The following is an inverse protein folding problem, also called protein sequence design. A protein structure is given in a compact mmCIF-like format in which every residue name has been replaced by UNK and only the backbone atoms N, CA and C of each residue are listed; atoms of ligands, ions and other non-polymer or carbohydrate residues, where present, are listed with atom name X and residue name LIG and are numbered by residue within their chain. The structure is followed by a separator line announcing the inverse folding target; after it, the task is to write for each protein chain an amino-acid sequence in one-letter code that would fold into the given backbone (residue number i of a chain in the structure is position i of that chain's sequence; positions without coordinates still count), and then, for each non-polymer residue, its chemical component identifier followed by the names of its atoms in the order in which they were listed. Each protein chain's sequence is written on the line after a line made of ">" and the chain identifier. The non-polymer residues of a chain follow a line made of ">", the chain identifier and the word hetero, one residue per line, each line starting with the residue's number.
data_IF_342636211582
#
_entry.id   IF_342636211582
#
_cell.length_a   1.000
_cell.length_b   1.000
_cell.length_c   1.000
_cell.angle_alpha   90.00
_cell.angle_beta   90.00
_cell.angle_gamma   90.00
#
_symmetry.space_group_name_H-M   'P 1'
#
loop_
_entity.id
_entity.type
_entity.pdbx_description
1 polymer ?
#
# COMPACT_ATOMS: atom_id res chain seq x y z
N UNK A 1 1.53 -6.92 23.46
CA UNK A 1 1.80 -6.59 21.76
C UNK A 1 2.41 -7.25 20.75
N UNK A 2 2.10 -8.13 20.24
CA UNK A 2 2.74 -8.62 19.01
C UNK A 2 2.28 -7.87 18.07
N UNK A 3 3.18 -8.02 16.28
CA UNK A 3 2.72 -7.04 15.41
C UNK A 3 4.02 -5.68 15.25
N UNK A 4 3.92 -5.34 16.11
CA UNK A 4 4.31 -4.18 16.38
C UNK A 4 6.04 -3.96 16.66
N UNK A 5 6.51 -3.17 15.53
CA UNK A 5 7.89 -2.70 15.12
C UNK A 5 8.76 -2.20 16.26
N UNK A 6 9.65 -2.60 17.18
CA UNK A 6 10.05 -2.49 18.23
C UNK A 6 9.87 -0.40 18.32
N UNK A 7 10.68 -0.01 17.46
CA UNK A 7 10.70 1.60 17.84
C UNK A 7 9.39 2.01 17.60
N UNK A 8 8.65 1.87 16.83
CA UNK A 8 6.81 2.22 17.12
C UNK A 8 6.43 1.74 18.41
N UNK A 9 6.54 0.65 19.20
CA UNK A 9 6.41 0.24 20.61
C UNK A 9 7.19 0.88 21.05
N UNK A 10 8.66 1.87 20.99
CA UNK A 10 8.78 2.97 22.17
C UNK A 10 8.52 4.07 22.01
N UNK A 11 8.34 4.42 20.57
CA UNK A 11 7.80 5.45 20.18
C UNK A 11 5.86 6.25 20.87
N UNK A 12 5.59 4.76 20.84
CA UNK A 12 4.16 5.19 21.72
C UNK A 12 4.31 5.29 23.60
N UNK A 13 4.96 4.53 23.79
CA UNK A 13 5.26 5.01 25.45
C UNK A 13 6.07 6.16 25.54
N UNK A 14 6.93 6.51 24.89
CA UNK A 14 7.71 8.23 25.48
C UNK A 14 6.84 9.17 25.42
N UNK A 15 5.32 8.70 24.51
CA UNK A 15 4.36 10.25 24.39
C UNK A 15 4.99 11.35 23.99
N UNK A 16 6.17 11.22 23.43
CA UNK A 16 6.52 12.42 22.99
C UNK A 16 5.47 13.02 21.56
N UNK A 17 5.08 12.27 20.93
CA UNK A 17 4.63 11.94 19.27
C UNK A 17 5.47 13.28 18.26
N UNK A 18 6.68 13.08 18.98
CA UNK A 18 7.47 12.97 17.62
C UNK A 18 8.03 12.29 16.62
N UNK A 19 8.18 12.36 15.20
CA UNK A 19 8.46 11.56 14.26
C UNK A 19 9.57 11.12 14.55
N UNK A 20 10.10 10.11 14.20
CA UNK A 20 11.12 9.06 14.52
C UNK A 20 12.16 8.90 13.20
N UNK A 21 11.65 9.03 12.27
CA UNK A 21 12.71 9.07 10.99
C UNK A 21 12.70 7.81 10.32
N UNK A 22 11.79 7.07 10.14
CA UNK A 22 11.48 5.84 9.96
C UNK A 22 11.08 5.83 7.95
N UNK A 23 12.03 4.67 7.81
CA UNK A 23 11.72 4.56 6.55
C UNK A 23 11.38 3.37 5.81
N UNK A 24 10.99 2.31 6.96
CA UNK A 24 10.10 1.24 6.94
C UNK A 24 9.00 1.41 6.21
N UNK A 25 8.17 0.36 6.12
CA UNK A 25 7.01 -0.19 4.77
C UNK A 25 5.73 0.43 5.09
N UNK A 26 5.73 0.42 6.56
CA UNK A 26 4.83 0.46 7.47
C UNK A 26 4.02 1.94 7.29
N UNK A 27 4.34 3.11 6.53
CA UNK A 27 3.83 4.34 6.00
C UNK A 27 3.09 3.79 4.29
N UNK A 28 3.63 3.12 3.99
CA UNK A 28 3.38 2.48 2.57
C UNK A 28 2.06 1.56 2.52
N UNK A 29 2.29 0.66 3.51
CA UNK A 29 1.15 -0.77 3.77
C UNK A 29 -0.34 0.50 4.36
N UNK A 30 -0.44 1.09 5.12
CA UNK A 30 -1.29 1.77 5.81
C UNK A 30 -2.16 2.70 5.00
N UNK A 31 -1.37 3.27 3.67
CA UNK A 31 -2.17 4.21 3.00
C UNK A 31 -3.10 3.93 2.25
N UNK A 32 -3.53 2.89 1.76
CA UNK A 32 -4.40 2.21 0.73
C UNK A 32 -6.11 3.48 0.97
N UNK A 33 -6.14 3.40 1.90
CA UNK A 33 -7.42 4.24 1.96
C UNK A 33 -7.02 5.56 1.62
N UNK A 34 -5.97 6.10 1.59
CA UNK A 34 -5.73 7.79 1.34
C UNK A 34 -5.88 7.75 -0.47
N UNK A 35 -5.12 6.48 -1.14
CA UNK A 35 -5.44 6.54 -2.37
C UNK A 35 -6.84 5.92 -3.18
N UNK A 36 -7.58 5.58 -1.85
CA UNK A 36 -8.99 5.22 -3.01
C UNK A 36 -10.32 6.58 -2.41
N UNK A 37 -9.52 7.69 -1.34
CA UNK A 37 -11.03 8.86 -1.46
C UNK A 37 -11.02 9.84 -1.88
N UNK A 38 -9.51 10.63 -2.45
CA UNK A 38 -9.46 11.61 -2.74
C UNK A 38 -9.84 11.97 -4.57
N UNK A 39 -9.99 12.92 -4.84
CA UNK A 39 -10.67 13.47 -6.01
C UNK A 39 -9.43 13.65 -7.09
N UNK A 40 -8.07 14.16 -6.19
CA UNK A 40 -7.23 14.65 -7.39
C UNK A 40 -6.00 13.85 -6.68
N UNK A 41 -4.84 13.67 -7.53
CA UNK A 41 -3.50 13.22 -7.39
C UNK A 41 -2.51 13.99 -6.74
N UNK A 42 -2.74 15.32 -6.59
CA UNK A 42 -2.56 16.03 -5.76
C UNK A 42 -2.63 16.05 -4.12
N UNK A 43 -3.76 16.59 -4.06
CA UNK A 43 -4.50 15.93 -2.53
C UNK A 43 -4.24 15.02 -1.99
N UNK A 44 -4.30 13.78 -3.13
CA UNK A 44 -3.70 12.20 -2.45
C UNK A 44 -2.61 11.96 -1.94
N UNK A 45 -1.41 12.73 -2.81
CA UNK A 45 -0.49 12.23 -2.16
C UNK A 45 0.11 13.58 -0.91
N UNK A 46 -0.28 14.77 -1.17
CA UNK A 46 -0.61 15.44 0.23
C UNK A 46 -0.98 15.15 1.31
N UNK A 47 -2.01 14.12 1.04
CA UNK A 47 -2.04 13.56 2.53
C UNK A 47 -1.61 12.22 2.76
N UNK A 48 -0.95 11.51 1.65
CA UNK A 48 -0.16 10.37 1.92
C UNK A 48 1.24 10.88 2.68
N UNK A 49 1.63 11.88 2.14
CA UNK A 49 2.84 12.18 3.04
C UNK A 49 2.44 12.88 4.64
N UNK A 50 1.02 13.40 4.70
CA UNK A 50 0.83 13.71 6.11
C UNK A 50 0.75 12.42 6.83
N UNK A 51 0.09 11.50 6.18
CA UNK A 51 0.68 10.17 7.24
C UNK A 51 1.33 9.70 7.28
N UNK A 52 2.30 9.56 6.04
CA UNK A 52 3.57 8.98 6.68
C UNK A 52 4.50 9.72 7.31
N UNK A 53 4.35 11.38 8.07
CA UNK A 53 4.96 11.84 8.76
C UNK A 53 4.97 11.85 10.08
N UNK A 54 4.07 11.38 10.55
CA UNK A 54 3.47 11.24 11.70
C UNK A 54 5.02 10.26 11.99
N UNK A 55 5.28 9.37 11.73
CA UNK A 55 6.18 8.55 12.18
C UNK A 55 7.49 8.48 11.34
N UNK A 56 7.23 8.14 10.07
CA UNK A 56 7.98 7.98 9.00
C UNK A 56 8.08 9.26 7.74
N UNK A 57 8.56 10.07 8.74
CA UNK A 57 9.13 11.06 7.94
C UNK A 57 10.54 11.67 7.04
N UNK A 58 10.96 10.04 7.46
CA UNK A 58 12.52 9.81 6.25
C UNK A 58 11.79 10.09 4.65
N UNK A 59 12.59 10.76 3.84
CA UNK A 59 12.36 10.68 2.48
C UNK A 59 12.06 9.15 1.68
N UNK A 60 12.44 8.22 1.67
CA UNK A 60 12.42 7.08 1.42
C UNK A 60 10.64 6.42 2.37
N UNK A 61 10.37 6.32 3.64
CA UNK A 61 8.82 6.38 4.22
C UNK A 61 7.87 7.14 3.43
N UNK A 62 8.09 8.48 3.34
CA UNK A 62 7.73 9.75 2.37
C UNK A 62 7.24 9.10 1.60
N UNK A 63 7.79 8.80 0.50
CA UNK A 63 8.06 8.64 -0.83
C UNK A 63 7.08 7.37 -1.21
N UNK A 64 7.62 6.13 -0.38
CA UNK A 64 6.87 5.00 -0.22
C UNK A 64 5.26 5.38 -0.01
N UNK A 65 4.45 5.74 0.72
CA UNK A 65 3.01 6.03 1.01
C UNK A 65 2.98 7.04 -0.48
N UNK A 66 3.52 8.13 -0.86
CA UNK A 66 2.70 8.57 -1.80
C UNK A 66 2.72 7.77 -3.13
N UNK A 67 3.48 6.83 -3.27
CA UNK A 67 4.13 6.05 -4.46
C UNK A 67 2.67 5.28 -4.54
N UNK A 68 2.26 4.24 -3.58
CA UNK A 68 1.22 3.15 -3.30
C UNK A 68 0.32 4.06 -3.31
N UNK A 69 -0.35 5.36 -2.93
CA UNK A 69 -1.53 6.31 -3.16
C UNK A 69 -1.65 6.59 -4.40
N UNK A 70 -0.72 7.26 -5.23
CA UNK A 70 -0.89 7.32 -6.26
C UNK A 70 -0.98 6.09 -7.47
N UNK A 71 -0.70 5.24 -7.09
CA UNK A 71 -0.87 3.78 -7.70
C UNK A 71 -2.36 3.34 -7.80
N UNK A 72 -3.13 3.85 -6.44
CA UNK A 72 -4.51 2.81 -6.23
C UNK A 72 -5.24 4.28 -6.45
N UNK A 73 -4.77 5.53 -6.72
CA UNK A 73 -5.76 6.81 -6.96
C UNK A 73 -5.87 6.35 -8.99
N UNK A 74 -4.67 6.30 -9.55
CA UNK A 74 -4.31 6.01 -10.84
C UNK A 74 -5.21 4.37 -11.41
N UNK A 75 -5.35 3.86 -10.99
CA UNK A 75 -5.89 2.71 -10.78
C UNK A 75 -7.67 2.47 -10.89
N UNK A 76 -8.00 3.05 -9.64
CA UNK A 76 -9.23 3.92 -9.68
C UNK A 76 -9.68 4.71 -10.30
N UNK A 77 -8.75 5.89 -11.34
CA UNK A 77 -9.11 6.30 -12.29
C UNK A 77 -9.33 5.92 -13.85
N UNK A 78 -9.18 5.03 -13.59
CA UNK A 78 -9.29 3.94 -14.98
C UNK A 78 -7.66 4.24 -15.77
N UNK A 79 -6.56 4.54 -15.25
CA UNK A 79 -4.90 4.46 -15.97
C UNK A 79 -4.90 3.17 -16.35
N UNK A 80 -3.95 2.48 -17.24
CA UNK A 80 -3.57 1.93 -17.77
C UNK A 80 -2.48 1.29 -16.93
N UNK A 81 -1.75 -0.01 -16.39
CA UNK A 81 -0.59 -0.41 -16.28
C UNK A 81 0.50 0.16 -16.56
N UNK A 82 0.72 0.13 -18.26
CA UNK A 82 1.79 0.73 -18.54
C UNK A 82 1.91 2.44 -18.37
N UNK A 83 0.61 3.09 -17.93
CA UNK A 83 0.58 4.58 -17.93
C UNK A 83 1.38 4.75 -16.42
N UNK A 84 0.70 3.59 -15.51
CA UNK A 84 1.28 3.68 -14.19
C UNK A 84 2.34 3.09 -13.78
N UNK A 85 2.80 2.09 -14.23
CA UNK A 85 4.31 1.91 -15.03
C UNK A 85 5.37 3.30 -15.40
N UNK A 86 4.58 3.95 -16.18
CA UNK A 86 5.46 5.16 -16.60
C UNK A 86 5.46 6.16 -15.45
N UNK A 87 4.87 6.09 -14.89
CA UNK A 87 4.61 7.14 -13.97
C UNK A 87 5.24 7.16 -12.69
N UNK A 88 5.43 6.02 -12.19
CA UNK A 88 6.47 5.18 -11.06
C UNK A 88 7.53 5.80 -10.93
N UNK A 89 7.95 4.96 -12.54
CA UNK A 89 9.77 5.21 -12.87
C UNK A 89 9.66 6.69 -13.06
N UNK A 90 9.12 7.54 -13.43
CA UNK A 90 9.39 8.80 -13.51
C UNK A 90 9.54 9.76 -12.71
N UNK A 91 7.88 9.55 -11.40
CA UNK A 91 7.97 10.81 -10.64
C UNK A 91 8.75 9.86 -9.24
N UNK A 92 8.70 8.69 -8.66
CA UNK A 92 9.40 7.54 -7.72
C UNK A 92 11.27 7.74 -8.02
N UNK A 93 11.11 7.39 -9.17
CA UNK A 93 12.62 6.61 -9.49
C UNK A 93 12.99 5.30 -9.04
N UNK A 94 11.39 4.93 -9.08
CA UNK A 94 11.50 3.11 -8.53
C UNK A 94 11.80 1.75 -9.85
N UNK A 95 12.86 1.24 -9.70
CA UNK A 95 13.48 0.43 -11.09
C UNK A 95 12.14 -0.32 -11.09
N UNK A 96 11.54 -0.64 -12.45
CA UNK A 96 10.51 -1.99 -12.59
C UNK A 96 10.53 -2.32 -13.56
N UNK A 97 11.79 -2.67 -13.72
CA UNK A 97 12.18 -3.22 -15.28
C UNK A 97 12.46 -5.28 -14.84
N UNK A 98 12.49 -5.72 -13.69
CA UNK A 98 12.91 -6.85 -13.14
C UNK A 98 11.04 -7.85 -12.76
N UNK A 99 10.95 -8.32 -13.88
CA UNK A 99 10.24 -9.87 -13.73
C UNK A 99 9.93 -10.08 -12.00
N UNK A 100 8.53 -10.56 -11.76
CA UNK A 100 9.10 -10.98 -10.17
C UNK A 100 9.38 -12.75 -10.07
N UNK A 101 9.60 -13.31 -11.42
CA UNK A 101 10.36 -14.36 -11.55
C UNK A 101 11.40 -14.08 -11.52
N UNK A 102 12.49 -13.23 -11.75
CA UNK A 102 13.67 -12.59 -11.59
C UNK A 102 13.97 -12.12 -10.30
N UNK A 103 12.67 -11.44 -9.76
CA UNK A 103 13.34 -10.79 -8.01
C UNK A 103 12.97 -11.88 -7.30
N UNK A 104 12.35 -13.13 -7.35
CA UNK A 104 11.89 -14.17 -6.36
C UNK A 104 13.22 -14.98 -6.06
N UNK A 105 13.90 -15.18 -7.16
CA UNK A 105 15.05 -16.29 -6.03
C UNK A 105 16.46 -15.33 -5.18
N UNK A 106 16.27 -13.72 -5.47
CA UNK A 106 17.40 -12.67 -4.76
C UNK A 106 16.64 -12.19 -3.57
N UNK A 107 15.01 -12.13 -3.50
CA UNK A 107 14.21 -11.71 -2.64
C UNK A 107 14.38 -12.19 -0.86
N UNK A 108 14.61 -10.94 -0.04
CA UNK A 108 14.96 -11.57 1.27
C UNK A 108 13.65 -10.83 2.08
N UNK A 109 13.66 -11.14 3.56
CA UNK A 109 12.92 -9.99 4.11
C UNK A 109 13.59 -9.02 4.61
N UNK A 110 12.59 -7.91 3.68
CA UNK A 110 12.91 -5.99 4.17
C UNK A 110 12.19 -5.79 4.45
N UNK A 111 11.65 -4.70 5.39
CA UNK A 111 11.02 -4.14 5.86
C UNK A 111 11.20 -2.55 5.93
N UNK A 112 11.95 -1.98 4.75
CA UNK A 112 11.64 -1.16 3.93
C UNK A 112 11.39 -0.49 2.77
N UNK A 113 10.45 0.90 2.73
CA UNK A 113 9.87 0.96 1.59
C UNK A 113 10.65 0.66 0.43
N UNK A 114 12.05 1.19 0.44
CA UNK A 114 12.80 0.89 -1.11
C UNK A 114 12.72 -0.39 -1.24
N UNK A 115 12.65 -1.67 -0.44
CA UNK A 115 13.01 -2.98 -1.08
C UNK A 115 11.30 -3.35 -0.74
N UNK A 116 10.56 -3.34 -0.40
CA UNK A 116 9.34 -3.53 -0.74
C UNK A 116 8.20 -2.76 -1.62
N UNK A 117 8.22 -1.58 -1.89
CA UNK A 117 7.29 -0.85 -2.65
C UNK A 117 7.30 -1.05 -4.36
N UNK A 118 8.67 -1.27 -4.70
CA UNK A 118 8.13 -1.37 -5.96
C UNK A 118 8.51 -3.03 -6.65
N UNK A 119 8.60 -4.00 -5.27
CA UNK A 119 8.41 -5.50 -5.88
C UNK A 119 6.89 -5.34 -5.14
N UNK A 120 6.31 -4.95 -4.66
CA UNK A 120 4.39 -5.13 -4.64
C UNK A 120 3.84 -4.16 -5.81
N UNK A 121 4.71 -3.32 -6.31
CA UNK A 121 4.23 -2.48 -7.63
C UNK A 121 4.18 -3.86 -8.91
N UNK A 122 5.17 -4.50 -8.74
CA UNK A 122 6.06 -5.06 -10.18
C UNK A 122 4.75 -6.57 -9.69
N UNK A 123 4.51 -6.78 -8.82
CA UNK A 123 3.29 -7.92 -8.82
C UNK A 123 1.63 -7.49 -9.37
N UNK A 124 1.61 -6.50 -8.79
CA UNK A 124 0.20 -5.57 -9.26
C UNK A 124 0.21 -5.50 -10.71
N UNK A 125 1.52 -4.98 -10.96
CA UNK A 125 2.15 -5.21 -12.92
C UNK A 125 1.52 -6.34 -13.19
N UNK A 126 2.09 -7.29 -12.98
CA UNK A 126 2.06 -8.53 -13.55
C UNK A 126 0.69 -9.47 -13.54
N UNK A 127 0.31 -9.22 -12.26
CA UNK A 127 -0.99 -9.97 -12.08
C UNK A 127 -1.98 -9.79 -12.96
N UNK A 128 -2.94 -10.67 -13.69
CA UNK A 128 -3.85 -11.00 -14.49
C UNK A 128 -5.31 -10.39 -13.91
N UNK A 129 -5.61 -10.54 -12.30
CA UNK A 129 -6.75 -10.13 -11.72
C UNK A 129 -6.60 -10.06 -10.20
N UNK A 130 -7.42 -10.01 -9.06
CA UNK A 130 -6.86 -9.87 -7.97
C UNK A 130 -6.72 -10.94 -7.05
N UNK A 131 -7.09 -11.95 -7.34
CA UNK A 131 -6.32 -13.38 -6.12
C UNK A 131 -4.93 -13.45 -7.37
N UNK A 132 -4.66 -13.59 -8.66
CA UNK A 132 -3.62 -13.50 -9.51
C UNK A 132 -2.40 -12.59 -8.42
N UNK A 133 -2.72 -11.10 -8.46
CA UNK A 133 -2.07 -10.66 -7.99
C UNK A 133 -1.60 -10.64 -6.38
N UNK A 134 -2.51 -11.62 -5.54
CA UNK A 134 -2.20 -11.55 -4.13
C UNK A 134 -1.21 -12.93 -3.86
N UNK A 135 -1.72 -13.80 -5.11
CA UNK A 135 -0.84 -15.13 -4.78
C UNK A 135 0.63 -14.62 -5.56
N UNK A 136 0.86 -13.72 -6.56
CA UNK A 136 2.09 -13.36 -7.04
C UNK A 136 2.83 -12.93 -6.06
N UNK A 137 2.37 -11.73 -5.12
CA UNK A 137 2.76 -11.01 -4.03
C UNK A 137 3.16 -12.09 -2.85
N UNK A 138 2.79 -12.37 -2.77
CA UNK A 138 2.89 -13.80 -1.41
C UNK A 138 3.92 -15.06 -2.12
N UNK A 139 3.63 -15.07 -3.48
CA UNK A 139 5.40 -16.05 -3.91
C UNK A 139 6.48 -15.42 -3.58
N UNK A 140 6.78 -14.38 -3.47
CA UNK A 140 7.97 -13.39 -3.28
C UNK A 140 8.66 -13.90 -2.03
N UNK A 141 7.71 -13.71 -1.03
CA UNK A 141 8.31 -14.32 0.36
C UNK A 141 8.66 -12.86 0.97
N UNK A 142 9.82 -12.84 2.00
CA UNK A 142 9.90 -11.74 2.81
C UNK A 142 9.18 -11.64 3.37
N UNK A 143 8.96 -9.88 3.63
CA UNK A 143 7.93 -9.63 4.46
C UNK A 143 6.97 -9.58 3.90
N UNK A 144 6.22 -10.43 3.30
CA UNK A 144 4.78 -11.00 2.59
C UNK A 144 3.98 -10.82 2.83
N UNK A 145 3.60 -10.61 4.04
CA UNK A 145 2.00 -10.06 4.77
C UNK A 145 1.98 -8.09 4.13
N UNK A 146 3.09 -7.43 4.56
CA UNK A 146 3.25 -6.44 4.43
C UNK A 146 2.97 -6.17 2.90
N UNK A 147 4.25 -6.98 1.74
CA UNK A 147 4.00 -6.61 0.54
C UNK A 147 2.89 -7.15 -0.05
N UNK A 148 1.98 -8.31 0.20
CA UNK A 148 0.90 -8.42 -0.10
C UNK A 148 -0.17 -7.46 0.11
N UNK A 149 0.16 -7.03 1.12
CA UNK A 149 -1.28 -5.80 1.62
C UNK A 149 -1.23 -4.19 0.64
N UNK A 150 0.04 -4.08 0.23
CA UNK A 150 0.42 -3.09 -0.39
C UNK A 150 -0.26 -3.20 -1.83
N UNK A 151 0.25 -4.23 -2.43
CA UNK A 151 -0.29 -4.93 -3.49
C UNK A 151 -1.32 -5.22 -3.48
N UNK A 152 -1.90 -5.27 -2.79
CA UNK A 152 -3.71 -5.99 -2.64
C UNK A 152 -4.75 -4.78 -3.30
N UNK A 153 -4.31 -3.55 -2.49
CA UNK A 153 -4.56 -2.29 -2.23
C UNK A 153 -4.68 -1.66 -3.64
N UNK A 154 -3.36 -1.59 -4.17
CA UNK A 154 -3.88 -1.35 -5.83
C UNK A 154 -4.45 -2.09 -6.89
N UNK A 155 -4.23 -3.83 -5.96
CA UNK A 155 -5.16 -4.43 -7.05
C UNK A 155 -6.80 -4.50 -6.58
N UNK A 156 -6.96 -3.98 -5.77
CA UNK A 156 -8.65 -3.75 -5.19
C UNK A 156 -8.95 -2.82 -6.15
N UNK A 157 -8.36 -1.76 -6.36
CA UNK A 157 -8.35 -0.80 -7.06
C UNK A 157 -8.81 -0.56 -8.62
N UNK A 158 -7.86 -1.54 -8.51
CA UNK A 158 -7.84 -1.55 -10.20
C UNK A 158 -8.93 -3.01 -11.01
N UNK A 159 -8.88 -3.59 -10.15
CA UNK A 159 -9.89 -4.82 -10.62
C UNK A 159 -11.41 -5.35 -9.27
N UNK A 160 -11.22 -4.91 -8.76
CA UNK A 160 -12.30 -5.08 -7.72
C UNK A 160 -12.03 -6.17 -6.88
N UNK A 161 -12.06 -6.96 -5.73
CA UNK A 161 -12.15 -7.65 -4.42
C UNK A 161 -13.27 -8.59 -4.89
N UNK A 162 -13.40 -10.07 -5.06
CA UNK A 162 -14.35 -11.23 -5.34
C UNK A 162 -15.17 -10.78 -4.27
N UNK A 163 -16.62 -11.05 -4.28
CA UNK A 163 -17.18 -11.48 -3.35
C UNK A 163 -16.91 -12.75 -2.14
N UNK A 164 -16.42 -13.55 -2.93
CA UNK A 164 -16.33 -14.41 -2.13
C UNK A 164 -14.93 -14.37 -1.00
N UNK A 165 -13.83 -13.46 -1.38
CA UNK A 165 -12.37 -13.35 -0.53
C UNK A 165 -13.40 -12.32 0.18
N UNK A 166 -13.72 -11.26 0.01
CA UNK A 166 -13.92 -10.49 0.46
C UNK A 166 -15.15 -10.70 1.72
N UNK A 167 -16.21 -11.43 1.79
CA UNK A 167 -16.75 -12.65 2.80
C UNK A 167 -15.39 -13.36 3.85
N UNK A 168 -14.98 -14.06 3.48
CA UNK A 168 -13.81 -14.65 3.92
C UNK A 168 -12.74 -13.54 4.64
N UNK A 169 -12.68 -12.50 4.28
CA UNK A 169 -12.02 -11.76 5.31
C UNK A 169 -12.29 -11.32 6.43
N UNK A 170 -14.04 -10.71 6.14
CA UNK A 170 -14.70 -10.32 7.34
C UNK A 170 -14.90 -11.56 8.76
N UNK A 171 -14.72 -12.97 8.57
CA UNK A 171 -14.52 -13.48 9.69
C UNK A 171 -13.15 -13.34 10.46
N UNK A 172 -11.98 -12.72 9.75
CA UNK A 172 -10.98 -12.92 10.34
C UNK A 172 -10.78 -10.86 11.28
N UNK A 173 -11.86 -10.21 11.05
CA UNK A 173 -12.00 -8.69 10.91
C UNK A 173 -13.09 -8.81 12.37
N UNK A 174 -12.93 -8.08 13.08
CA UNK A 174 -13.58 -7.74 14.53
C UNK A 174 -14.99 -6.59 13.74
N UNK A 175 -15.52 -6.42 14.98
CA UNK A 175 -17.08 -5.99 14.45
C UNK A 175 -16.66 -4.35 14.35
N UNK A 176 -15.97 -3.86 15.20
CA UNK A 176 -15.51 -2.68 14.86
C UNK A 176 -14.56 -1.86 14.06
N UNK A 177 -14.04 -2.72 13.29
CA UNK A 177 -13.20 -2.69 12.02
C UNK A 177 -14.67 -2.63 10.82
N UNK A 178 -15.23 -3.68 11.08
CA UNK A 178 -16.55 -3.61 10.29
C UNK A 178 -17.42 -2.49 9.80
N UNK A 179 -17.60 -1.92 11.29
CA UNK A 179 -18.01 -0.12 11.73
C UNK A 179 -17.46 0.72 10.59
N UNK A 180 -16.45 0.66 10.91
CA UNK A 180 -14.93 1.76 9.94
C UNK A 180 -14.77 1.28 8.78
N UNK A 181 -15.05 0.29 8.25
CA UNK A 181 -14.80 -0.03 7.07
C UNK A 181 -16.46 0.15 6.28
N UNK A 182 -17.65 0.30 6.83
CA UNK A 182 -18.94 0.82 6.12
C UNK A 182 -18.71 2.29 6.03
N UNK A 183 -18.68 3.34 7.32
CA UNK A 183 -18.15 4.18 7.52
C UNK A 183 -17.37 5.36 6.41
N UNK A 184 -16.19 4.19 5.94
CA UNK A 184 -15.78 4.42 4.94
C UNK A 184 -15.93 4.61 3.78
N UNK A 185 -16.94 3.10 3.44
CA UNK A 185 -17.13 3.47 2.40
C UNK A 185 -18.52 4.17 2.10
N UNK A 186 -19.28 4.62 2.87
CA UNK A 186 -20.23 5.59 2.53
C UNK A 186 -19.65 6.91 2.31
N UNK A 187 -18.47 7.32 2.95
CA UNK A 187 -18.14 8.96 2.70
C UNK A 187 -17.36 8.93 1.16
N UNK A 188 -16.94 7.58 0.78
CA UNK A 188 -16.03 7.32 -0.80
C UNK A 188 -17.81 8.00 -1.53
N UNK A 189 -18.41 7.06 -1.56
CA UNK A 189 -20.12 7.56 -1.78
C UNK A 189 -20.56 8.64 -2.44
N UNK A 190 -20.52 9.27 -1.11
CA UNK A 190 -20.50 11.17 -1.15
C UNK A 190 -20.00 11.93 -1.62
N UNK A 191 -18.50 11.56 -1.84
CA UNK A 191 -17.37 12.16 -2.06
C UNK A 191 -17.53 11.94 -4.51
N UNK A 192 -18.53 10.67 -4.68
CA UNK A 192 -18.25 11.01 -6.32
C UNK A 192 -19.83 11.22 -6.58
N UNK A 193 -20.15 11.65 -5.82
CA UNK A 193 -21.68 12.31 -6.06
C UNK A 193 -21.34 13.82 -6.44
#
# INVERSE_FOLDING_TARGET
>A
MQGYGGTFIRWLAMKSYEPYNSWGNGSAMRVSSVGCFFQTLERTREVARWSAEVTHNHPEGVKGAEAVASVIWMARKGFSKEEIKTYVEKEFGYDLSKSCDEIRPEYYFDVSCQGTVPQAITAFLEGTDFEDVIRTAVSLGGDCDTLTCIAGGMAEAFYGVPDFLKEKCLEFTTREMHEVMERFEKGKLEIER
#
